data_IF_995228779755
#
_entry.id   IF_995228779755
#
_cell.length_a   1.000
_cell.length_b   1.000
_cell.length_c   1.000
_cell.angle_alpha   90.00
_cell.angle_beta   90.00
_cell.angle_gamma   90.00
#
_symmetry.space_group_name_H-M   'P 1'
#
loop_
_entity.id
_entity.type
_entity.pdbx_description
1 polymer ?
#
# COMPACT_ATOMS: atom_id res chain seq x y z
N UNK A 1 -21.86 41.90 42.13
CA UNK A 1 -22.03 42.33 40.83
C UNK A 1 -20.43 42.07 40.26
N UNK A 2 -19.56 42.28 41.44
CA UNK A 2 -18.01 41.56 41.07
C UNK A 2 -17.86 40.09 41.14
N UNK A 3 -18.41 39.25 41.47
CA UNK A 3 -17.91 37.74 41.43
C UNK A 3 -18.26 37.48 39.99
N UNK A 4 -19.46 37.64 39.50
CA UNK A 4 -19.99 37.50 37.75
C UNK A 4 -18.96 38.34 36.62
N UNK A 5 -18.32 39.35 37.30
CA UNK A 5 -17.16 39.79 36.14
C UNK A 5 -15.55 38.90 36.43
N UNK A 6 -15.52 38.63 37.71
CA UNK A 6 -14.06 38.06 37.70
C UNK A 6 -14.54 36.59 37.48
N UNK A 7 -15.88 35.66 37.34
CA UNK A 7 -16.06 34.72 36.74
C UNK A 7 -16.45 34.28 35.39
N UNK A 8 -16.52 35.62 34.52
CA UNK A 8 -16.13 35.78 33.08
C UNK A 8 -15.02 36.08 32.26
N UNK A 9 -14.20 36.69 33.52
CA UNK A 9 -12.89 36.65 33.14
C UNK A 9 -11.92 35.84 33.34
N UNK A 10 -12.04 35.06 34.22
CA UNK A 10 -11.56 33.61 34.08
C UNK A 10 -11.90 32.52 33.38
N UNK A 11 -13.01 32.53 32.50
CA UNK A 11 -13.35 31.24 31.58
C UNK A 11 -13.05 31.74 30.41
N UNK A 12 -12.93 33.34 30.00
CA UNK A 12 -12.22 33.55 28.77
C UNK A 12 -10.98 32.94 29.06
N UNK A 13 -9.96 33.42 29.97
CA UNK A 13 -8.68 33.10 30.05
C UNK A 13 -8.42 31.85 30.44
N UNK A 14 -9.09 30.90 30.73
CA UNK A 14 -8.83 29.12 30.27
C UNK A 14 -9.50 28.85 28.67
N UNK A 15 -10.22 29.55 28.27
CA UNK A 15 -10.34 29.34 26.76
C UNK A 15 -9.66 30.10 25.48
N UNK A 16 -9.00 30.75 25.99
CA UNK A 16 -7.83 31.33 25.46
C UNK A 16 -6.41 30.48 25.76
N UNK A 17 -6.17 29.77 27.31
CA UNK A 17 -5.17 29.26 27.15
C UNK A 17 -5.22 27.58 26.83
N UNK A 18 -6.29 26.99 26.11
CA UNK A 18 -6.39 25.97 25.69
C UNK A 18 -6.41 25.96 24.30
N UNK A 19 -7.09 27.01 23.33
CA UNK A 19 -6.75 27.56 22.24
C UNK A 19 -5.35 27.47 21.92
N UNK A 20 -4.13 28.01 22.36
CA UNK A 20 -2.74 28.50 22.75
C UNK A 20 -2.26 26.99 22.62
N UNK A 21 -2.34 26.27 23.65
CA UNK A 21 -1.93 24.82 23.92
C UNK A 21 -2.27 23.70 22.61
N UNK A 22 -3.36 23.97 21.95
CA UNK A 22 -3.78 23.18 20.66
C UNK A 22 -2.95 23.59 19.67
N UNK A 23 -2.69 24.67 19.35
CA UNK A 23 -2.14 25.58 18.32
C UNK A 23 -0.77 25.29 18.36
N UNK A 24 0.05 24.78 19.43
CA UNK A 24 1.51 24.36 19.88
C UNK A 24 1.61 23.06 19.64
N UNK A 25 0.95 22.22 19.88
CA UNK A 25 0.75 20.56 19.28
C UNK A 25 0.79 20.21 18.17
N UNK A 26 -0.14 21.68 17.47
CA UNK A 26 -0.17 21.32 15.93
C UNK A 26 0.45 22.12 14.76
N UNK A 27 1.84 22.64 15.76
CA UNK A 27 3.00 23.08 14.82
C UNK A 27 3.75 22.34 14.76
N UNK A 28 4.11 21.83 13.28
CA UNK A 28 5.50 20.57 13.59
C UNK A 28 6.83 21.53 14.00
N UNK A 29 7.39 21.28 14.92
CA UNK A 29 8.10 22.00 15.31
C UNK A 29 9.42 21.45 14.19
N UNK A 30 9.86 22.42 13.82
CA UNK A 30 11.09 22.60 12.78
C UNK A 30 12.07 22.27 13.33
N UNK A 31 12.83 20.91 12.94
CA UNK A 31 14.32 20.39 13.84
C UNK A 31 13.97 18.68 14.11
N UNK A 32 13.78 18.20 12.64
CA UNK A 32 14.10 16.94 12.79
C UNK A 32 15.16 16.55 11.32
N UNK A 33 16.43 16.72 11.58
CA UNK A 33 17.26 16.24 10.43
C UNK A 33 16.85 14.41 10.54
N UNK A 34 16.51 14.43 9.71
CA UNK A 34 16.09 13.59 8.04
C UNK A 34 16.86 12.99 7.91
N UNK A 35 17.79 11.50 9.32
CA UNK A 35 18.95 11.01 8.81
C UNK A 35 18.18 9.97 8.09
N UNK A 36 18.25 10.26 6.67
CA UNK A 36 18.23 9.15 5.42
C UNK A 36 18.50 7.86 6.06
N UNK A 37 18.70 6.96 6.65
CA UNK A 37 19.02 5.71 6.70
C UNK A 37 18.83 5.09 5.19
N UNK A 38 20.33 5.12 4.49
CA UNK A 38 21.40 4.62 3.75
C UNK A 38 21.05 3.17 3.91
N UNK A 39 19.61 2.45 3.19
CA UNK A 39 19.34 1.12 3.16
C UNK A 39 20.13 0.71 2.14
N UNK A 40 21.02 -0.28 2.78
CA UNK A 40 22.46 -0.98 1.88
C UNK A 40 21.13 -2.22 0.55
N UNK A 41 21.78 -2.04 -0.56
CA UNK A 41 20.89 -2.21 -1.67
C UNK A 41 21.69 -3.67 -1.72
N UNK A 42 22.53 -4.11 -1.20
CA UNK A 42 23.36 -5.12 -1.38
C UNK A 42 22.55 -6.17 -0.62
N UNK A 43 21.75 -6.78 -0.85
CA UNK A 43 21.28 -8.32 -0.45
C UNK A 43 22.00 -9.41 -0.88
N UNK A 44 22.75 -10.38 -0.31
CA UNK A 44 23.38 -11.55 0.00
C UNK A 44 22.39 -12.37 -0.32
N UNK A 45 21.65 -13.19 -1.02
CA UNK A 45 21.26 -14.39 -1.80
C UNK A 45 21.79 -15.28 -2.06
N UNK A 46 21.80 -16.53 -1.08
CA UNK A 46 22.25 -17.63 -1.42
C UNK A 46 21.31 -18.49 -2.70
N UNK A 47 22.38 -18.91 -3.94
CA UNK A 47 21.49 -19.47 -4.88
C UNK A 47 22.55 -21.02 -5.18
N UNK A 48 22.16 -22.20 -4.35
CA UNK A 48 23.10 -23.09 -4.55
C UNK A 48 24.45 -23.23 -3.84
N UNK A 49 25.02 -24.17 -4.58
CA UNK A 49 26.07 -24.56 -3.98
C UNK A 49 27.28 -23.61 -5.20
N UNK A 50 27.15 -22.23 -5.37
CA UNK A 50 28.02 -21.28 -6.28
C UNK A 50 28.12 -20.01 -5.67
N UNK A 51 28.96 -19.60 -6.04
CA UNK A 51 29.86 -18.44 -4.91
C UNK A 51 28.47 -17.16 -4.76
N UNK A 52 28.51 -16.44 -3.24
CA UNK A 52 27.43 -15.53 -2.86
C UNK A 52 27.77 -14.36 -4.16
N UNK A 53 26.94 -14.19 -5.29
CA UNK A 53 26.74 -13.26 -6.45
C UNK A 53 25.71 -12.03 -5.49
N UNK A 54 26.94 -11.29 -5.33
CA UNK A 54 25.98 -9.57 -4.82
C UNK A 54 25.12 -9.20 -5.98
N UNK A 55 23.96 -9.28 -5.95
CA UNK A 55 22.99 -8.83 -6.68
C UNK A 55 22.22 -7.44 -6.34
N UNK A 56 22.69 -6.48 -7.35
CA UNK A 56 22.17 -5.06 -6.94
C UNK A 56 20.54 -4.93 -7.35
N UNK A 57 19.55 -5.38 -6.28
CA UNK A 57 18.30 -5.74 -6.68
C UNK A 57 17.44 -4.20 -7.35
N UNK A 58 18.31 -3.03 -6.93
CA UNK A 58 17.14 -2.01 -6.81
C UNK A 58 17.89 -0.80 -7.08
N UNK A 59 19.20 -0.83 -8.46
CA UNK A 59 20.17 -0.08 -9.14
C UNK A 59 19.22 1.58 -9.15
N UNK A 60 20.16 2.07 -9.10
CA UNK A 60 19.63 3.66 -9.26
C UNK A 60 18.98 4.06 -10.49
N UNK A 61 19.37 3.39 -11.35
CA UNK A 61 18.36 3.54 -12.65
C UNK A 61 17.10 3.43 -12.96
N UNK A 62 16.21 2.68 -11.82
CA UNK A 62 15.08 2.32 -11.59
C UNK A 62 14.77 3.42 -10.99
N UNK A 63 15.17 4.25 -10.39
CA UNK A 63 14.43 5.31 -9.70
C UNK A 63 14.71 6.22 -10.90
N UNK A 64 15.66 6.84 -11.28
CA UNK A 64 15.89 7.85 -12.34
C UNK A 64 14.63 8.09 -13.30
N UNK A 65 14.08 6.83 -13.84
CA UNK A 65 13.52 6.17 -15.23
C UNK A 65 12.16 7.23 -14.86
N UNK A 66 11.30 7.90 -15.66
CA UNK A 66 9.94 8.27 -15.40
C UNK A 66 9.20 7.69 -16.62
N UNK A 67 8.64 6.63 -15.35
CA UNK A 67 7.76 5.07 -15.84
C UNK A 67 6.71 5.91 -16.34
N UNK A 68 6.06 7.08 -15.76
CA UNK A 68 4.82 7.47 -16.62
C UNK A 68 5.17 7.99 -18.44
N UNK A 69 6.07 7.83 -18.80
CA UNK A 69 6.33 7.70 -20.44
C UNK A 69 6.55 6.06 -20.83
N UNK A 70 7.00 5.10 -19.77
CA UNK A 70 6.67 3.73 -20.49
C UNK A 70 5.91 2.55 -19.79
N UNK A 71 5.09 3.07 -18.85
CA UNK A 71 3.38 2.57 -18.93
C UNK A 71 2.58 3.30 -19.66
N UNK A 72 1.68 2.21 -20.22
CA UNK A 72 0.80 2.88 -20.99
C UNK A 72 -0.64 3.43 -20.13
N UNK A 73 -1.39 4.45 -20.80
CA UNK A 73 -2.61 4.86 -19.81
C UNK A 73 -3.23 3.27 -19.92
N UNK A 74 -3.70 2.60 -20.94
CA UNK A 74 -4.57 1.22 -20.60
C UNK A 74 -3.79 0.90 -19.43
N UNK A 75 -2.89 0.52 -19.65
CA UNK A 75 -2.13 -0.75 -18.27
C UNK A 75 -2.30 0.16 -16.76
N UNK A 76 -2.03 1.57 -16.85
CA UNK A 76 -2.23 2.23 -15.68
C UNK A 76 -4.11 2.13 -15.25
N UNK A 77 -4.85 2.15 -16.27
CA UNK A 77 -6.22 2.11 -15.85
C UNK A 77 -6.82 0.51 -15.63
N UNK A 78 -6.27 -0.34 -16.07
CA UNK A 78 -6.05 -1.92 -15.87
C UNK A 78 -5.99 -2.25 -14.63
N UNK A 79 -4.95 -1.54 -14.05
CA UNK A 79 -3.91 -1.52 -12.55
C UNK A 79 -5.47 -0.91 -12.17
N UNK A 80 -5.51 0.17 -12.13
CA UNK A 80 -6.73 0.88 -11.40
C UNK A 80 -8.30 0.05 -10.93
N UNK A 81 -8.46 -0.35 -12.21
CA UNK A 81 -9.49 -1.39 -12.21
C UNK A 81 -8.97 -2.97 -11.15
N UNK A 82 -7.78 -3.53 -11.54
CA UNK A 82 -7.83 -4.16 -10.35
C UNK A 82 -7.42 -3.87 -9.18
N UNK A 83 -6.89 -2.84 -8.55
CA UNK A 83 -7.00 -2.21 -7.32
C UNK A 83 -8.05 -2.19 -6.82
N UNK A 84 -9.60 -1.64 -7.29
CA UNK A 84 -10.50 -1.70 -6.86
C UNK A 84 -11.24 -2.63 -6.66
N UNK A 85 -10.97 -3.60 -7.66
CA UNK A 85 -11.40 -5.12 -7.19
C UNK A 85 -11.10 -5.96 -6.37
N UNK A 86 -10.08 -5.67 -5.88
CA UNK A 86 -9.34 -6.43 -5.14
C UNK A 86 -9.75 -5.78 -3.52
N UNK A 87 -9.64 -5.04 -3.87
CA UNK A 87 -10.20 -4.09 -2.27
C UNK A 87 -11.51 -4.16 -2.02
N UNK A 88 -12.40 -4.71 -3.11
CA UNK A 88 -13.86 -4.96 -2.83
C UNK A 88 -14.14 -6.63 -2.71
N UNK A 89 -13.50 -7.17 -3.51
CA UNK A 89 -13.38 -8.55 -3.52
C UNK A 89 -12.23 -9.12 -3.05
N UNK A 90 -11.88 -8.93 -1.57
CA UNK A 90 -10.51 -9.15 -1.01
C UNK A 90 -10.69 -10.78 -0.30
N UNK A 91 -11.44 -10.85 -0.70
CA UNK A 91 -11.77 -12.97 -0.10
C UNK A 91 -11.63 -13.90 -1.13
N UNK A 92 -11.84 -13.37 -2.79
CA UNK A 92 -11.47 -14.19 -4.34
C UNK A 92 -10.35 -13.33 -4.44
N UNK A 93 -9.70 -14.75 -5.37
CA UNK A 93 -8.55 -14.78 -6.32
C UNK A 93 -9.00 -14.16 -7.28
N UNK A 94 -8.04 -12.91 -7.91
CA UNK A 94 -9.03 -12.24 -8.88
C UNK A 94 -7.61 -12.48 -9.45
N UNK A 95 -7.64 -12.73 -10.88
CA UNK A 95 -6.67 -12.50 -12.10
C UNK A 95 -6.31 -11.80 -12.38
N UNK A 96 -5.29 -11.66 -12.68
CA UNK A 96 -4.28 -10.38 -13.29
C UNK A 96 -4.62 -9.84 -14.78
N UNK A 97 -5.84 -10.75 -15.58
CA UNK A 97 -6.27 -9.88 -16.90
C UNK A 97 -7.38 -9.94 -16.34
N UNK A 98 -8.21 -9.94 -14.95
CA UNK A 98 -9.62 -9.02 -14.87
C UNK A 98 -9.90 -7.79 -15.24
N UNK A 99 -10.97 -7.67 -16.39
CA UNK A 99 -11.38 -6.23 -16.73
C UNK A 99 -10.90 -6.35 -18.15
N UNK A 100 -9.74 -7.15 -18.45
CA UNK A 100 -9.55 -6.75 -19.83
C UNK A 100 -10.52 -7.91 -20.69
N UNK A 101 -10.91 -7.62 -21.88
CA UNK A 101 -12.07 -7.91 -22.57
C UNK A 101 -13.27 -8.61 -21.91
N UNK A 102 -13.50 -9.80 -21.91
CA UNK A 102 -14.37 -10.68 -21.32
C UNK A 102 -14.15 -10.87 -20.12
N UNK A 103 -12.78 -10.94 -19.79
CA UNK A 103 -12.49 -11.81 -18.02
C UNK A 103 -13.40 -10.71 -17.06
N UNK A 104 -14.25 -11.23 -16.65
CA UNK A 104 -15.48 -10.69 -15.84
C UNK A 104 -15.77 -11.67 -14.26
N UNK A 105 -16.62 -11.07 -13.30
CA UNK A 105 -17.01 -11.77 -12.34
C UNK A 105 -16.49 -13.42 -11.87
N UNK A 106 -16.83 -13.76 -13.55
CA UNK A 106 -16.88 -15.57 -13.88
C UNK A 106 -16.27 -16.18 -13.19
N UNK A 107 -14.24 -15.06 -13.67
CA UNK A 107 -13.11 -15.93 -13.42
C UNK A 107 -12.45 -15.36 -12.22
N UNK A 108 -13.77 -15.14 -11.00
CA UNK A 108 -12.75 -14.93 -9.58
C UNK A 108 -13.26 -16.49 -9.23
N UNK A 109 -12.21 -16.92 -8.00
CA UNK A 109 -12.14 -18.30 -7.62
C UNK A 109 -12.32 -17.92 -6.02
N UNK A 110 -12.90 -18.52 -5.70
CA UNK A 110 -13.32 -18.49 -3.86
C UNK A 110 -12.87 -20.35 -3.37
N UNK A 111 -12.50 -19.71 -2.31
CA UNK A 111 -11.91 -21.05 -1.02
C UNK A 111 -12.93 -21.72 -1.11
N UNK A 112 -14.37 -21.32 -1.45
CA UNK A 112 -15.65 -22.62 -1.35
C UNK A 112 -15.71 -23.05 -2.65
N UNK A 113 -15.22 -22.74 -3.51
CA UNK A 113 -14.92 -23.92 -5.24
C UNK A 113 -14.80 -25.17 -4.77
N UNK A 114 -15.99 -25.88 -5.32
CA UNK A 114 -15.47 -27.20 -5.65
C UNK A 114 -13.98 -28.15 -6.54
N UNK A 115 -13.96 -26.92 -7.46
CA UNK A 115 -12.39 -26.85 -8.09
C UNK A 115 -11.43 -26.16 -7.97
N UNK A 116 -11.28 -24.75 -6.58
CA UNK A 116 -10.30 -24.18 -6.57
C UNK A 116 -9.15 -24.49 -6.92
N UNK A 117 -8.65 -25.82 -6.60
CA UNK A 117 -7.25 -26.16 -6.83
C UNK A 117 -6.68 -26.28 -8.49
N UNK A 118 -7.79 -26.53 -9.39
CA UNK A 118 -7.90 -26.70 -10.44
C UNK A 118 -8.18 -25.22 -11.28
N UNK A 119 -8.49 -24.20 -10.93
CA UNK A 119 -8.54 -23.05 -11.07
C UNK A 119 -7.45 -21.91 -10.70
N UNK A 120 -6.53 -21.99 -9.91
CA UNK A 120 -5.44 -21.71 -9.13
C UNK A 120 -3.79 -22.31 -9.98
N UNK A 121 -4.32 -23.57 -10.65
CA UNK A 121 -3.07 -24.23 -11.37
C UNK A 121 -3.46 -23.28 -12.88
N UNK A 122 -3.84 -22.69 -13.20
CA UNK A 122 -4.23 -21.92 -14.39
C UNK A 122 -3.60 -20.45 -14.17
N UNK A 123 -3.54 -19.98 -12.83
CA UNK A 123 -3.02 -18.71 -12.62
C UNK A 123 -1.59 -19.11 -13.02
N UNK A 124 -0.48 -18.12 -13.82
CA UNK A 124 0.06 -18.18 -13.70
C UNK A 124 1.73 -17.82 -12.42
N UNK A 125 1.58 -17.13 -11.70
CA UNK A 125 1.43 -16.78 -10.33
C UNK A 125 0.86 -17.03 -9.32
N UNK A 126 1.60 -18.09 -8.39
CA UNK A 126 0.96 -18.56 -7.15
C UNK A 126 0.56 -17.46 -6.39
N UNK A 127 -0.34 -16.76 -6.20
CA UNK A 127 -0.26 -15.44 -5.26
C UNK A 127 -0.60 -16.85 -3.82
N UNK A 128 0.16 -15.96 -2.97
CA UNK A 128 0.28 -17.09 -1.44
C UNK A 128 -1.40 -16.19 -0.65
N UNK A 129 -2.30 -17.04 -0.75
CA UNK A 129 -3.48 -16.94 -0.25
C UNK A 129 -3.49 -16.54 1.15
N UNK A 130 -3.34 -15.42 2.05
CA UNK A 130 -3.35 -14.60 3.35
C UNK A 130 -4.24 -15.09 3.53
N UNK A 131 -4.71 -14.92 4.92
CA UNK A 131 -5.82 -14.84 6.19
C UNK A 131 -6.71 -13.73 5.87
N UNK A 132 -7.93 -13.74 5.37
CA UNK A 132 -8.86 -12.49 4.97
C UNK A 132 -8.77 -10.62 6.42
N UNK A 133 -8.31 -10.76 7.59
CA UNK A 133 -7.81 -10.13 8.00
C UNK A 133 -6.79 -9.07 7.83
N UNK A 134 -5.76 -9.74 6.41
CA UNK A 134 -4.71 -9.60 6.35
C UNK A 134 -4.81 -8.99 4.96
N UNK A 135 -5.85 -8.63 3.93
CA UNK A 135 -6.31 -8.55 2.76
C UNK A 135 -6.67 -6.91 2.52
N UNK A 136 -5.56 -6.14 2.80
CA UNK A 136 -5.52 -4.67 2.76
C UNK A 136 -5.27 -4.04 1.47
N UNK A 137 -4.73 -2.47 1.94
CA UNK A 137 -4.44 -2.00 0.23
C UNK A 137 -2.61 -2.80 0.46
N UNK A 138 -1.70 -3.02 1.25
CA UNK A 138 -0.72 -3.63 1.00
C UNK A 138 -1.09 -4.74 0.26
N UNK A 139 -2.01 -5.92 0.54
CA UNK A 139 -2.24 -7.04 -0.37
C UNK A 139 -2.73 -7.07 -1.54
N UNK A 140 -3.38 -5.72 -1.77
CA UNK A 140 -4.24 -5.63 -3.22
C UNK A 140 -2.59 -4.63 -3.82
N UNK A 141 -2.01 -4.41 -3.39
CA UNK A 141 -0.87 -3.79 -4.15
C UNK A 141 0.35 -4.54 -4.51
N UNK A 142 0.66 -5.23 -3.06
CA UNK A 142 1.80 -6.23 -3.60
C UNK A 142 1.37 -7.69 -4.79
N UNK A 143 0.47 -8.56 -5.07
CA UNK A 143 -0.59 -9.23 -5.27
C UNK A 143 -1.07 -8.74 -6.80
N UNK A 144 -0.19 -7.87 -7.18
CA UNK A 144 -0.58 -7.27 -8.28
C UNK A 144 1.13 -7.79 -8.65
N UNK A 145 1.64 -8.76 -9.10
CA UNK A 145 2.54 -9.30 -10.21
C UNK A 145 2.37 -9.85 -11.23
N UNK A 146 2.57 -8.93 -12.34
CA UNK A 146 2.60 -9.19 -14.09
C UNK A 146 4.20 -9.08 -14.17
N UNK A 147 4.30 -10.15 -14.46
CA UNK A 147 5.39 -10.05 -15.56
C UNK A 147 5.74 -9.36 -16.87
#
# INVERSE_FOLDING_TARGET
MLVARYGLLVLGAAVVATMLWTLSVQLPGGGGHSRRRSVSPLRRVRVGELEDVAVELYPDSVFATDWRDKVSNDELFHLGVLHRTCMRLNESVIPWNYGLGDVGSASLVNSSDADVVRKLRECPDVDVFLPSGLHGHGYCEDARERH
#
